data_IF_097092092293
#
_entry.id   IF_097092092293
#
_cell.length_a   1.000
_cell.length_b   1.000
_cell.length_c   1.000
_cell.angle_alpha   90.00
_cell.angle_beta   90.00
_cell.angle_gamma   90.00
#
_symmetry.space_group_name_H-M   'P 1'
#
loop_
_entity.id
_entity.type
_entity.pdbx_description
1 polymer ?
#
# COMPACT_ATOMS: atom_id res chain seq x y z
N UNK A 1 8.20 -16.39 -6.73
CA UNK A 1 7.29 -17.38 -6.61
C UNK A 1 6.29 -16.88 -7.79
N UNK A 2 6.24 -17.75 -8.98
CA UNK A 2 5.05 -17.69 -10.32
C UNK A 2 4.12 -18.68 -10.12
N UNK A 3 2.33 -17.83 -10.00
CA UNK A 3 1.65 -18.23 -9.85
C UNK A 3 0.80 -18.97 -11.01
N UNK A 4 0.51 -19.95 -11.74
CA UNK A 4 -0.17 -20.53 -12.52
C UNK A 4 -1.80 -19.79 -12.39
N UNK A 5 -2.77 -19.34 -13.16
CA UNK A 5 -3.93 -18.65 -12.98
C UNK A 5 -4.84 -19.80 -12.28
N UNK A 6 -4.52 -20.96 -13.17
CA UNK A 6 -5.67 -22.40 -12.69
C UNK A 6 -5.48 -23.02 -11.16
N UNK A 7 -6.72 -22.98 -10.57
CA UNK A 7 -7.14 -23.95 -9.92
C UNK A 7 -6.58 -24.13 -8.26
N UNK A 8 -5.50 -22.72 -8.50
CA UNK A 8 -4.84 -22.90 -6.85
C UNK A 8 -4.83 -21.10 -6.34
N UNK A 9 -5.21 -20.99 -6.74
CA UNK A 9 -5.66 -19.19 -6.13
C UNK A 9 -6.34 -19.17 -4.54
N UNK A 10 -6.69 -20.53 -3.38
CA UNK A 10 -6.89 -19.79 -2.57
C UNK A 10 -5.60 -20.92 -1.59
N UNK A 11 -4.69 -21.69 -2.08
CA UNK A 11 -3.40 -22.24 -1.91
C UNK A 11 -2.79 -20.92 -1.06
N UNK A 12 -2.35 -21.46 0.04
CA UNK A 12 -1.36 -20.53 1.16
C UNK A 12 -0.25 -20.40 0.47
N UNK A 13 0.15 -19.35 0.56
CA UNK A 13 2.03 -19.08 0.17
C UNK A 13 2.53 -19.49 1.57
N UNK A 14 3.54 -20.36 1.09
CA UNK A 14 4.51 -20.60 2.41
C UNK A 14 6.16 -20.09 2.19
N UNK A 15 6.14 -19.55 1.26
CA UNK A 15 6.95 -19.07 0.97
C UNK A 15 7.55 -17.61 1.65
N UNK A 16 6.63 -17.43 2.41
CA UNK A 16 6.59 -15.64 2.77
C UNK A 16 6.72 -15.60 4.36
N UNK A 17 7.97 -15.73 4.98
CA UNK A 17 8.04 -15.58 6.89
C UNK A 17 7.02 -14.54 6.97
N UNK A 18 6.22 -15.58 8.24
CA UNK A 18 5.48 -14.44 8.93
C UNK A 18 4.02 -14.33 8.52
N UNK A 19 3.78 -14.65 7.00
CA UNK A 19 2.90 -14.83 5.84
C UNK A 19 1.67 -15.99 5.68
N UNK A 20 2.30 -16.89 6.29
CA UNK A 20 2.50 -18.16 5.85
C UNK A 20 0.91 -18.89 5.64
N UNK A 21 0.21 -18.59 6.56
CA UNK A 21 -1.24 -18.70 7.03
C UNK A 21 -2.25 -17.88 7.11
N UNK A 22 -2.09 -16.70 6.22
CA UNK A 22 -3.02 -15.66 6.03
C UNK A 22 -2.67 -15.41 4.11
N UNK A 23 -1.68 -15.38 3.45
CA UNK A 23 -1.13 -14.87 2.30
C UNK A 23 -1.79 -16.22 2.06
N UNK A 24 -2.81 -16.01 0.27
CA UNK A 24 -3.31 -16.79 -0.62
C UNK A 24 -2.38 -16.67 -1.49
N UNK A 25 -2.52 -17.31 -2.77
CA UNK A 25 -2.36 -16.97 -4.18
C UNK A 25 -2.34 -15.72 -4.91
N UNK A 26 -4.40 -15.83 -4.55
CA UNK A 26 -4.69 -14.82 -5.08
C UNK A 26 -4.41 -13.48 -4.28
N UNK A 27 -3.84 -13.20 -3.15
CA UNK A 27 -3.82 -11.79 -2.06
C UNK A 27 -2.60 -11.24 -2.67
N UNK A 28 -1.61 -12.03 -3.48
CA UNK A 28 -0.53 -11.18 -4.24
C UNK A 28 -1.09 -10.39 -5.23
N UNK A 29 -0.06 -9.44 -5.30
CA UNK A 29 -0.22 -8.38 -6.47
C UNK A 29 -0.23 -8.84 -8.08
N UNK A 30 -0.96 -8.35 -8.51
CA UNK A 30 -1.02 -8.63 -10.34
C UNK A 30 0.24 -8.99 -10.51
N UNK A 31 1.20 -8.47 -10.71
CA UNK A 31 2.60 -8.51 -11.54
C UNK A 31 3.04 -9.88 -10.77
N UNK A 32 2.59 -10.57 -10.03
CA UNK A 32 3.27 -12.17 -9.52
C UNK A 32 2.24 -13.18 -10.28
N UNK A 33 1.18 -12.51 -11.23
CA UNK A 33 0.74 -13.83 -12.36
C UNK A 33 0.84 -13.25 -13.81
N UNK A 34 1.85 -13.85 -14.00
CA UNK A 34 2.80 -14.01 -15.63
C UNK A 34 3.39 -15.04 -16.05
N UNK A 35 2.87 -15.39 -16.81
CA UNK A 35 2.80 -16.72 -17.47
C UNK A 35 4.14 -16.83 -18.00
N UNK A 36 4.90 -15.14 -18.47
CA UNK A 36 6.31 -15.03 -18.73
C UNK A 36 6.90 -14.56 -17.87
N UNK A 37 8.32 -15.15 -17.22
CA UNK A 37 9.26 -14.39 -16.64
C UNK A 37 9.91 -13.02 -17.20
N UNK A 38 10.34 -13.16 -18.80
CA UNK A 38 9.86 -11.89 -19.47
C UNK A 38 9.15 -10.92 -19.25
N UNK A 39 8.26 -11.13 -18.46
CA UNK A 39 7.03 -9.92 -18.76
C UNK A 39 8.31 -8.79 -18.17
N UNK A 40 8.07 -7.59 -18.72
CA UNK A 40 8.55 -6.62 -18.54
C UNK A 40 8.18 -5.67 -16.68
N UNK A 41 7.07 -5.78 -16.41
CA UNK A 41 6.39 -5.31 -14.95
C UNK A 41 6.71 -6.37 -13.99
N UNK A 42 7.74 -7.82 -14.36
CA UNK A 42 8.05 -8.50 -13.61
C UNK A 42 8.84 -8.12 -13.15
N UNK A 43 9.71 -7.91 -14.36
CA UNK A 43 11.17 -7.94 -14.74
C UNK A 43 11.85 -6.98 -13.52
N UNK A 44 11.10 -5.72 -13.74
CA UNK A 44 11.49 -4.37 -12.98
C UNK A 44 10.98 -4.57 -11.46
N UNK A 45 9.84 -5.08 -11.08
CA UNK A 45 9.80 -5.35 -9.60
C UNK A 45 10.83 -6.19 -9.02
N UNK A 46 10.99 -7.28 -9.61
CA UNK A 46 12.46 -8.70 -9.35
C UNK A 46 13.40 -7.98 -9.25
N UNK A 47 13.75 -6.87 -9.94
CA UNK A 47 15.26 -6.52 -10.04
C UNK A 47 15.09 -5.27 -9.14
N UNK A 48 14.15 -4.70 -8.73
CA UNK A 48 14.39 -3.62 -8.12
C UNK A 48 14.39 -4.03 -6.69
N UNK A 49 13.66 -4.96 -6.35
CA UNK A 49 13.71 -5.90 -5.14
C UNK A 49 14.65 -6.35 -5.01
N UNK A 50 15.18 -6.98 -5.74
CA UNK A 50 17.12 -7.68 -5.39
C UNK A 50 18.10 -6.57 -5.12
N UNK A 51 17.61 -5.60 -5.30
CA UNK A 51 18.38 -4.38 -5.05
C UNK A 51 18.67 -3.73 -3.79
N UNK A 52 17.33 -3.98 -2.90
CA UNK A 52 17.15 -3.53 -1.82
C UNK A 52 17.52 -3.91 -0.81
N UNK A 53 18.70 -4.92 -0.45
CA UNK A 53 19.70 -5.11 0.34
C UNK A 53 21.04 -4.40 0.17
N UNK A 54 21.27 -3.75 -0.67
CA UNK A 54 22.19 -2.70 -1.06
C UNK A 54 21.86 -1.44 -0.80
N UNK A 55 20.79 -1.25 -0.44
CA UNK A 55 20.67 -0.05 -0.23
C UNK A 55 21.04 0.05 1.69
N UNK A 56 21.37 1.86 2.08
CA UNK A 56 22.08 1.86 3.17
C UNK A 56 20.47 1.72 4.08
N UNK A 57 19.87 2.07 4.00
CA UNK A 57 18.07 2.05 4.99
C UNK A 57 17.30 1.78 3.63
N UNK A 58 15.97 1.42 4.20
CA UNK A 58 14.74 1.00 3.94
C UNK A 58 14.07 2.23 5.01
N UNK A 59 13.13 2.79 3.97
CA UNK A 59 12.13 3.81 4.87
C UNK A 59 10.92 2.80 4.39
N UNK A 60 9.88 2.71 5.43
CA UNK A 60 8.63 2.57 5.26
C UNK A 60 7.35 3.41 5.68
N UNK A 61 6.16 3.79 5.13
CA UNK A 61 5.47 4.83 5.70
C UNK A 61 4.11 3.34 6.71
N UNK A 62 4.95 3.37 7.91
CA UNK A 62 4.54 2.15 8.80
C UNK A 62 5.31 2.14 9.80
N UNK A 63 3.93 1.16 10.94
CA UNK A 63 4.52 1.76 12.34
C UNK A 63 4.48 0.07 13.25
N UNK A 64 5.44 -0.15 13.93
CA UNK A 64 5.02 -1.78 14.90
C UNK A 64 4.05 -2.59 14.96
N UNK A 65 3.41 -1.24 15.72
CA UNK A 65 2.07 -2.40 15.83
C UNK A 65 1.01 -2.36 15.14
N UNK A 66 1.25 -1.97 14.10
CA UNK A 66 0.18 -1.97 13.11
C UNK A 66 0.82 -3.67 12.23
N UNK A 67 2.63 -3.62 12.11
CA UNK A 67 3.03 -4.99 11.26
C UNK A 67 3.94 -5.72 12.04
N UNK A 68 4.43 -5.23 13.14
CA UNK A 68 5.05 -6.03 14.06
C UNK A 68 6.21 -7.45 13.92
N UNK A 69 5.19 -8.97 13.66
CA UNK A 69 5.53 -9.82 12.53
C UNK A 69 5.81 -9.95 11.67
N UNK A 70 5.77 -8.97 10.52
CA UNK A 70 6.15 -9.07 9.21
C UNK A 70 7.78 -7.57 9.26
N UNK A 71 7.73 -7.05 10.16
CA UNK A 71 9.22 -6.31 10.49
C UNK A 71 10.22 -6.68 10.89
N UNK A 72 9.99 -7.51 12.05
CA UNK A 72 10.94 -8.83 12.30
C UNK A 72 11.46 -9.37 11.34
N UNK A 73 10.65 -9.85 10.36
CA UNK A 73 11.61 -10.72 9.21
C UNK A 73 12.12 -9.66 8.10
N UNK A 74 11.93 -8.70 8.00
CA UNK A 74 11.85 -7.65 6.83
C UNK A 74 13.83 -7.47 7.86
N UNK A 75 13.76 -6.93 9.15
CA UNK A 75 14.50 -6.31 9.46
C UNK A 75 16.01 -6.98 9.40
N UNK A 76 15.81 -8.37 9.35
CA UNK A 76 16.78 -9.74 8.98
C UNK A 76 17.41 -9.49 8.19
N UNK A 77 17.16 -9.40 6.27
CA UNK A 77 18.40 -8.97 5.45
C UNK A 77 18.56 -7.18 5.26
N UNK A 78 18.00 -6.68 6.38
CA UNK A 78 17.85 -5.23 5.97
C UNK A 78 18.35 -4.02 7.62
N UNK A 79 19.15 -4.23 8.76
CA UNK A 79 19.21 -4.08 9.52
C UNK A 79 18.55 -2.54 9.98
N UNK A 80 19.01 -1.59 8.95
CA UNK A 80 18.48 -0.32 8.89
C UNK A 80 17.21 -0.20 8.20
N UNK A 81 16.02 -0.41 9.05
CA UNK A 81 14.58 -0.30 8.60
C UNK A 81 13.89 0.66 9.50
N UNK A 82 13.54 1.53 8.70
CA UNK A 82 12.70 2.60 9.31
C UNK A 82 11.33 2.99 9.15
N UNK A 83 10.25 2.50 10.29
CA UNK A 83 9.28 2.82 9.90
C UNK A 83 8.85 4.02 10.57
N UNK A 84 8.22 5.05 9.94
CA UNK A 84 8.20 6.57 10.20
C UNK A 84 6.47 6.91 10.44
N UNK A 85 5.84 5.64 9.80
CA UNK A 85 3.95 5.87 9.82
C UNK A 85 3.78 6.02 11.30
N UNK A 86 2.35 6.78 10.98
CA UNK A 86 1.89 7.23 9.58
C UNK A 86 2.02 8.72 9.33
N UNK A 87 2.56 8.42 8.08
CA UNK A 87 3.47 9.94 7.66
C UNK A 87 1.98 11.04 7.50
N UNK A 88 0.68 10.95 7.29
CA UNK A 88 -0.42 11.41 7.64
C UNK A 88 -0.23 11.93 9.62
N UNK A 89 -0.60 11.44 10.10
CA UNK A 89 -0.25 11.80 12.23
C UNK A 89 0.47 12.44 12.15
N UNK A 90 1.96 12.33 12.06
CA UNK A 90 2.88 12.76 12.01
C UNK A 90 2.55 14.29 11.66
N UNK A 91 2.44 14.39 10.28
CA UNK A 91 2.07 16.21 10.00
C UNK A 91 1.22 16.85 10.81
N UNK A 92 -0.14 16.21 11.43
CA UNK A 92 -0.82 16.58 12.28
C UNK A 92 -0.19 17.47 13.56
N UNK A 93 0.71 16.73 14.09
CA UNK A 93 1.54 17.06 15.32
C UNK A 93 3.09 17.58 15.29
N UNK A 94 3.20 18.67 14.23
CA UNK A 94 3.86 19.59 13.67
C UNK A 94 4.15 21.02 13.25
N UNK A 95 2.48 21.23 13.81
CA UNK A 95 2.38 22.04 13.26
C UNK A 95 2.71 23.36 13.92
N UNK A 96 4.21 23.88 14.27
CA UNK A 96 4.85 25.23 14.95
C UNK A 96 5.61 25.59 14.06
N UNK A 97 5.97 24.85 13.30
CA UNK A 97 7.09 25.62 12.38
C UNK A 97 7.52 25.35 10.85
N UNK A 98 7.23 26.00 10.23
CA UNK A 98 7.27 26.57 9.00
C UNK A 98 7.29 25.15 7.41
N UNK A 99 6.72 24.16 7.84
CA UNK A 99 5.88 22.98 6.64
C UNK A 99 5.01 22.89 6.20
N UNK A 100 4.21 23.86 7.17
CA UNK A 100 2.64 23.59 6.95
C UNK A 100 1.40 24.43 6.07
N UNK A 101 2.47 25.29 4.97
CA UNK A 101 2.27 26.10 4.00
C UNK A 101 2.63 25.26 2.68
N UNK A 102 3.24 24.04 2.55
CA UNK A 102 2.70 23.66 0.92
C UNK A 102 1.49 22.85 0.77
N UNK A 103 0.91 23.01 -0.61
CA UNK A 103 0.04 22.77 -0.94
C UNK A 103 0.61 21.22 -1.11
N UNK A 104 -0.31 20.01 -0.11
CA UNK A 104 -0.09 18.72 -0.16
C UNK A 104 -0.57 17.90 -1.42
N UNK A 105 -1.07 18.74 -2.39
CA UNK A 105 -1.77 18.11 -3.31
C UNK A 105 -0.98 18.57 -4.55
N UNK A 106 -0.68 18.51 -5.70
CA UNK A 106 0.17 18.77 -7.03
C UNK A 106 -1.23 19.89 -7.32
N UNK A 107 -2.50 19.86 -7.16
CA UNK A 107 -3.35 20.56 -7.85
C UNK A 107 -4.23 21.53 -6.22
N UNK A 108 -5.17 22.53 -6.74
CA UNK A 108 -5.70 23.55 -5.82
C UNK A 108 -6.71 22.58 -5.23
N UNK A 109 -7.33 22.26 -3.45
CA UNK A 109 -7.98 21.19 -3.38
C UNK A 109 -9.15 21.84 -3.30
N UNK A 110 -10.28 21.01 -3.55
CA UNK A 110 -11.71 21.28 -3.62
C UNK A 110 -12.19 21.32 -2.33
N UNK A 111 -12.53 22.47 -1.15
CA UNK A 111 -12.81 21.87 0.35
C UNK A 111 -14.72 22.47 0.09
N UNK A 112 -15.42 22.25 -1.15
CA UNK A 112 -16.67 22.34 -1.28
C UNK A 112 -17.42 21.06 -0.75
N UNK A 113 -16.95 19.76 -0.66
CA UNK A 113 -16.89 18.34 0.14
C UNK A 113 -16.88 18.60 1.57
N UNK A 114 -16.07 18.95 2.19
CA UNK A 114 -15.98 18.96 3.13
C UNK A 114 -16.86 20.19 4.20
N UNK A 115 -17.23 21.29 3.44
CA UNK A 115 -18.15 22.32 4.22
C UNK A 115 -19.44 21.69 4.31
N UNK A 116 -19.72 20.29 3.11
CA UNK A 116 -20.89 19.66 3.10
C UNK A 116 -20.86 18.38 4.19
N UNK A 117 -19.85 17.90 4.73
CA UNK A 117 -19.70 17.01 5.68
C UNK A 117 -20.05 17.23 7.02
N UNK A 118 -20.01 18.98 7.35
CA UNK A 118 -19.73 19.48 8.33
C UNK A 118 -21.25 19.49 8.88
N UNK A 119 -22.30 19.94 7.67
CA UNK A 119 -23.78 19.65 7.84
C UNK A 119 -24.48 18.63 8.11
N UNK A 120 -23.76 17.64 8.00
CA UNK A 120 -23.99 15.67 8.24
C UNK A 120 -23.80 15.70 9.81
N UNK A 121 -24.92 14.60 10.17
CA UNK A 121 -24.98 13.73 11.82
C UNK A 121 -23.71 13.10 11.97
N UNK A 122 -22.86 13.49 12.99
CA UNK A 122 -21.49 12.60 13.35
C UNK A 122 -21.60 11.04 12.86
N UNK A 123 -21.01 10.66 12.18
CA UNK A 123 -21.24 9.36 11.95
C UNK A 123 -22.05 9.02 10.71
N UNK A 124 -22.48 9.43 9.75
CA UNK A 124 -24.10 9.36 9.14
C UNK A 124 -23.43 9.21 7.65
N UNK A 125 -22.18 9.68 6.99
CA UNK A 125 -21.77 9.85 5.74
C UNK A 125 -20.73 8.50 5.72
N UNK A 126 -20.84 7.90 4.61
CA UNK A 126 -19.70 7.38 4.14
C UNK A 126 -18.64 7.30 3.20
N UNK A 127 -17.39 7.22 3.23
CA UNK A 127 -16.70 7.70 2.80
C UNK A 127 -16.41 6.73 1.54
N UNK A 128 -16.63 6.82 0.64
CA UNK A 128 -16.39 6.16 -1.32
C UNK A 128 -14.94 6.81 -2.10
N UNK A 129 -13.74 6.04 -2.05
CA UNK A 129 -12.68 6.01 -3.00
C UNK A 129 -12.07 5.03 -3.27
N UNK A 130 -11.34 4.77 -4.37
CA UNK A 130 -11.12 3.26 -5.11
C UNK A 130 -9.25 3.95 -5.01
N UNK A 131 -8.69 4.99 -5.19
CA UNK A 131 -7.53 5.69 -5.04
C UNK A 131 -7.51 6.22 -6.85
N UNK A 132 -6.53 6.98 -7.12
CA UNK A 132 -6.64 7.27 -7.98
C UNK A 132 -5.95 6.63 -9.54
N UNK A 133 -5.98 5.32 -9.26
CA UNK A 133 -5.32 4.38 -10.29
C UNK A 133 -6.46 3.38 -10.83
N UNK A 134 -7.37 3.37 -9.62
CA UNK A 134 -8.27 2.04 -9.81
C UNK A 134 -9.21 2.50 -11.36
N UNK A 135 -9.71 1.18 -12.61
CA UNK A 135 -10.32 1.43 -13.54
C UNK A 135 -11.44 0.80 -13.17
N UNK A 136 -12.70 1.43 -13.33
CA UNK A 136 -14.09 0.81 -12.83
C UNK A 136 -14.48 1.24 -14.24
N UNK A 137 -15.41 -0.38 -14.36
CA UNK A 137 -16.00 -0.13 -15.45
C UNK A 137 -17.40 0.77 -15.47
N UNK A 138 -18.38 1.22 -16.41
CA UNK A 138 -19.73 1.82 -16.27
C UNK A 138 -20.38 0.65 -15.27
N UNK A 139 -20.57 -0.17 -15.48
CA UNK A 139 -21.63 -1.43 -15.20
C UNK A 139 -21.26 -1.58 -13.62
N UNK A 140 -20.14 -1.64 -13.62
CA UNK A 140 -19.44 -1.53 -12.17
C UNK A 140 -20.00 -0.40 -11.44
N UNK A 141 -19.71 0.53 -11.90
CA UNK A 141 -19.76 1.83 -11.11
C UNK A 141 -21.97 2.32 -10.94
N UNK A 142 -22.29 1.27 -11.65
CA UNK A 142 -23.71 1.27 -11.46
C UNK A 142 -24.30 0.76 -10.69
N UNK A 143 -23.26 -0.43 -10.27
CA UNK A 143 -24.11 -1.11 -9.43
C UNK A 143 -23.52 -0.99 -7.54
N UNK A 144 -22.78 0.06 -7.89
CA UNK A 144 -22.36 0.60 -6.68
C UNK A 144 -23.49 1.42 -5.70
#
# INVERSE_FOLDING_TARGET
MIIDAGNGMDLLVKSVPGMEVVLRRRDLPSFCYVDDINDPSFQVISTETRQIPRAHAVILNTFEALEAPVLCHIRGPMPNLFTIGSLHSLLNTKTTNIVAAASRSFWEEDHSCVKRLDEQPAKSVIYVSFGSLAVVTRDQLVEF
#
